data_IF_517852227129
#
_entry.id   IF_517852227129
#
_cell.length_a   1.000
_cell.length_b   1.000
_cell.length_c   1.000
_cell.angle_alpha   90.00
_cell.angle_beta   90.00
_cell.angle_gamma   90.00
#
_symmetry.space_group_name_H-M   'P 1'
#
loop_
_entity.id
_entity.type
_entity.pdbx_description
1 polymer ?
#
# COMPACT_ATOMS: atom_id res chain seq x y z
N UNK A 1 -16.33 -3.84 -15.73
CA UNK A 1 -15.53 -2.86 -14.31
C UNK A 1 -15.51 -3.82 -13.42
N UNK A 2 -14.02 -3.64 -12.42
CA UNK A 2 -13.78 -3.92 -11.43
C UNK A 2 -13.98 -3.51 -10.49
N UNK A 3 -14.60 -2.97 -8.91
CA UNK A 3 -14.48 -2.45 -8.40
C UNK A 3 -13.14 -2.79 -6.71
N UNK A 4 -12.34 -2.01 -6.84
CA UNK A 4 -11.24 -2.75 -5.28
C UNK A 4 -11.36 -1.96 -4.45
N UNK A 5 -11.43 -2.16 -3.47
CA UNK A 5 -11.35 -1.93 -2.01
C UNK A 5 -10.24 -2.38 -1.06
N UNK A 6 -9.79 -1.43 -0.17
CA UNK A 6 -8.69 -1.49 0.65
C UNK A 6 -8.85 -1.01 1.75
N UNK A 7 -9.48 -1.79 2.78
CA UNK A 7 -9.87 -1.36 4.20
C UNK A 7 -8.84 -1.57 5.45
N UNK A 8 -8.00 -0.68 5.38
CA UNK A 8 -6.80 -0.36 6.06
C UNK A 8 -7.18 -0.19 7.42
N UNK A 9 -6.17 0.23 8.72
CA UNK A 9 -6.26 0.52 9.71
C UNK A 9 -7.11 1.39 10.18
N UNK A 10 -6.62 2.86 9.25
CA UNK A 10 -7.02 4.72 9.32
C UNK A 10 -8.45 4.70 8.29
N UNK A 11 -8.28 4.07 6.94
CA UNK A 11 -8.86 4.44 6.23
C UNK A 11 -9.34 3.40 5.66
N UNK A 12 -10.77 3.44 4.46
CA UNK A 12 -11.01 2.86 3.37
C UNK A 12 -10.45 3.09 2.04
N UNK A 13 -9.71 3.06 1.22
CA UNK A 13 -9.25 3.21 0.23
C UNK A 13 -9.91 2.30 -1.20
N UNK A 14 -10.48 2.75 -2.59
CA UNK A 14 -10.86 2.18 -3.61
C UNK A 14 -10.71 2.64 -4.63
N UNK A 15 -10.59 2.11 -5.76
CA UNK A 15 -10.10 2.03 -7.40
C UNK A 15 -11.02 1.27 -8.12
N UNK A 16 -11.51 2.42 -8.93
CA UNK A 16 -11.91 1.67 -10.37
C UNK A 16 -10.88 0.54 -11.53
N UNK A 17 -11.11 -0.23 -11.69
CA UNK A 17 -10.56 -1.08 -12.90
C UNK A 17 -11.30 -2.04 -13.96
N UNK A 18 -10.74 -2.37 -14.92
CA UNK A 18 -10.94 -3.00 -15.64
C UNK A 18 -10.02 -3.96 -16.11
N UNK A 19 -10.33 -5.19 -17.23
CA UNK A 19 -9.31 -6.04 -17.46
C UNK A 19 -7.79 -5.56 -18.09
N UNK A 20 -7.62 -4.51 -18.43
CA UNK A 20 -6.48 -3.57 -18.88
C UNK A 20 -5.55 -3.21 -17.87
N UNK A 21 -6.23 -2.94 -16.78
CA UNK A 21 -5.65 -1.88 -15.57
C UNK A 21 -6.28 -1.28 -14.72
N UNK A 22 -6.24 -0.12 -14.27
CA UNK A 22 -6.36 0.53 -12.91
C UNK A 22 -7.45 1.63 -13.85
N UNK A 23 -8.33 2.57 -13.88
CA UNK A 23 -9.17 3.33 -14.22
C UNK A 23 -9.67 4.50 -13.35
N UNK A 24 -9.45 5.68 -13.54
CA UNK A 24 -9.18 6.93 -12.56
C UNK A 24 -8.21 7.22 -11.72
N UNK A 25 -8.38 7.65 -10.42
CA UNK A 25 -7.82 7.99 -9.48
C UNK A 25 -8.20 7.52 -8.50
N UNK A 26 -7.86 6.97 -7.15
CA UNK A 26 -7.83 6.80 -6.22
C UNK A 26 -8.49 7.03 -5.60
N UNK A 27 -9.16 6.93 -4.92
CA UNK A 27 -10.35 7.53 -3.81
C UNK A 27 -10.15 6.73 -2.37
N UNK A 28 -10.17 7.59 -1.24
CA UNK A 28 -10.13 7.63 0.13
C UNK A 28 -11.35 8.04 1.07
N UNK A 29 -11.66 7.21 2.53
CA UNK A 29 -12.46 7.73 3.61
C UNK A 29 -11.81 7.69 4.47
N UNK A 30 -11.82 8.47 5.64
CA UNK A 30 -11.56 7.83 7.19
C UNK A 30 -12.65 7.02 7.29
N UNK A 31 -12.91 5.51 8.54
CA UNK A 31 -13.92 5.24 9.36
C UNK A 31 -14.60 6.59 10.24
N UNK A 32 -14.49 7.35 10.20
CA UNK A 32 -15.45 8.77 11.39
C UNK A 32 -16.70 9.05 10.75
N UNK A 33 -16.17 9.15 9.12
CA UNK A 33 -17.91 9.51 8.82
C UNK A 33 -19.13 8.93 9.05
N UNK A 34 -19.76 9.36 9.53
CA UNK A 34 -21.27 8.74 10.05
C UNK A 34 -21.71 8.32 8.31
N UNK A 35 -22.17 6.77 8.36
CA UNK A 35 -22.37 6.33 6.98
C UNK A 35 -21.53 5.91 5.72
N UNK A 36 -20.37 5.22 6.21
CA UNK A 36 -19.35 4.77 5.15
C UNK A 36 -20.67 3.51 4.33
N UNK A 37 -20.85 2.67 5.03
CA UNK A 37 -22.09 1.59 4.21
C UNK A 37 -22.49 2.26 3.01
N UNK A 38 -23.25 3.26 3.76
CA UNK A 38 -24.04 4.10 2.51
C UNK A 38 -23.18 4.84 1.55
N UNK A 39 -22.52 5.71 2.03
CA UNK A 39 -21.46 6.27 1.18
C UNK A 39 -21.04 5.07 -0.41
N UNK A 40 -20.19 4.15 0.24
CA UNK A 40 -19.85 3.16 -0.36
C UNK A 40 -21.31 2.21 -1.33
N UNK A 41 -22.21 1.91 -1.39
CA UNK A 41 -23.18 1.81 -1.60
C UNK A 41 -24.09 2.93 -2.51
N UNK A 42 -23.89 4.02 -2.33
CA UNK A 42 -24.54 5.18 -2.83
C UNK A 42 -23.86 5.36 -4.11
N UNK A 43 -22.11 5.08 -3.83
CA UNK A 43 -21.01 5.43 -5.02
C UNK A 43 -21.20 4.48 -5.87
N UNK A 44 -21.06 2.88 -5.65
CA UNK A 44 -21.44 1.75 -6.28
C UNK A 44 -22.50 2.13 -7.39
N UNK A 45 -23.85 2.64 -6.83
CA UNK A 45 -24.88 3.00 -7.08
C UNK A 45 -25.10 3.49 -8.37
N UNK A 46 -23.91 4.96 -7.82
CA UNK A 46 -23.97 6.27 -8.77
C UNK A 46 -23.13 6.58 -9.54
N UNK A 47 -21.96 5.60 -9.47
CA UNK A 47 -20.76 4.89 -10.14
C UNK A 47 -21.11 5.51 -11.64
N UNK A 48 -20.71 7.21 -12.12
CA UNK A 48 -19.77 7.35 -13.32
C UNK A 48 -20.17 6.97 -14.48
N UNK A 49 -21.28 8.22 -15.29
CA UNK A 49 -21.03 7.50 -16.71
C UNK A 49 -19.58 7.36 -17.18
N UNK A 50 -19.49 6.33 -18.34
CA UNK A 50 -17.75 6.46 -18.92
C UNK A 50 -17.76 7.33 -20.38
N UNK A 51 -17.07 7.68 -20.58
CA UNK A 51 -17.32 9.32 -22.07
C UNK A 51 -18.33 8.87 -22.83
N UNK A 52 -18.88 7.91 -22.75
CA UNK A 52 -19.95 7.90 -23.96
C UNK A 52 -21.57 7.64 -22.58
N UNK A 53 -21.64 8.47 -21.61
CA UNK A 53 -22.95 8.37 -20.86
C UNK A 53 -23.45 6.90 -20.03
N UNK A 54 -22.63 6.06 -20.70
CA UNK A 54 -23.49 4.89 -19.72
C UNK A 54 -22.87 4.17 -18.35
N UNK A 55 -24.18 4.36 -17.55
CA UNK A 55 -23.92 3.67 -16.13
C UNK A 55 -22.62 2.51 -16.04
N UNK A 56 -21.98 2.90 -15.13
CA UNK A 56 -21.06 1.65 -14.69
C UNK A 56 -21.80 0.41 -13.93
N UNK A 57 -22.48 0.97 -13.12
CA UNK A 57 -23.48 -0.04 -12.59
C UNK A 57 -23.66 -1.67 -12.95
N UNK A 58 -24.76 -1.20 -14.52
CA UNK A 58 -24.41 -2.50 -15.25
C UNK A 58 -23.73 -3.61 -15.79
N UNK A 59 -22.25 -2.33 -15.26
CA UNK A 59 -20.84 -3.09 -16.40
C UNK A 59 -20.23 -3.55 -14.82
N UNK A 60 -20.32 -3.45 -13.83
CA UNK A 60 -19.69 -3.72 -12.52
C UNK A 60 -19.59 -5.92 -12.70
N UNK A 61 -18.77 -6.34 -12.78
CA UNK A 61 -18.69 -7.68 -12.72
C UNK A 61 -18.17 -8.31 -11.29
N UNK A 62 -17.56 -7.92 -10.54
CA UNK A 62 -17.05 -7.79 -9.41
C UNK A 62 -16.44 -6.93 -8.41
N UNK A 63 -16.48 -6.97 -7.39
CA UNK A 63 -16.12 -6.10 -6.30
C UNK A 63 -14.77 -6.87 -5.19
N UNK A 64 -14.26 -6.60 -5.59
CA UNK A 64 -13.10 -7.49 -4.80
C UNK A 64 -12.14 -6.48 -3.68
N UNK A 65 -11.97 -7.28 -2.39
CA UNK A 65 -11.91 -7.01 -1.16
C UNK A 65 -10.73 -6.95 -0.18
N UNK A 66 -9.58 -6.44 0.30
CA UNK A 66 -8.69 -6.58 1.13
C UNK A 66 -9.24 -5.98 2.67
N UNK A 67 -8.83 -6.49 3.43
CA UNK A 67 -9.07 -6.00 4.97
C UNK A 67 -8.66 -6.78 5.87
N UNK A 68 -7.64 -5.56 6.49
CA UNK A 68 -7.08 -5.56 7.90
C UNK A 68 -7.89 -5.45 8.86
N UNK A 69 -9.43 -4.95 8.46
CA UNK A 69 -10.35 -4.27 9.29
C UNK A 69 -11.76 -4.77 9.27
N UNK A 70 -11.38 -6.63 10.10
CA UNK A 70 -12.99 -7.45 9.44
C UNK A 70 -13.86 -6.83 10.19
N UNK A 71 -14.38 -5.86 11.38
CA UNK A 71 -15.25 -5.18 12.21
C UNK A 71 -16.35 -4.35 11.12
N UNK A 72 -15.77 -3.68 10.45
CA UNK A 72 -16.00 -3.04 9.39
C UNK A 72 -16.56 -3.67 8.17
N UNK A 73 -15.16 -4.16 7.07
CA UNK A 73 -15.38 -5.07 6.43
C UNK A 73 -16.65 -5.67 6.22
N UNK A 74 -16.90 -6.48 7.03
CA UNK A 74 -17.59 -7.76 6.79
C UNK A 74 -19.30 -6.81 6.84
N UNK A 75 -19.67 -5.77 7.20
CA UNK A 75 -20.97 -4.99 7.00
C UNK A 75 -20.84 -4.74 6.09
N UNK A 76 -19.83 -4.08 5.42
CA UNK A 76 -19.92 -3.98 3.59
C UNK A 76 -19.86 -4.45 3.08
N UNK A 77 -19.55 -5.47 2.86
CA UNK A 77 -19.55 -7.03 1.70
C UNK A 77 -20.51 -7.35 2.27
N UNK A 78 -21.42 -7.50 3.22
CA UNK A 78 -22.93 -8.39 3.02
C UNK A 78 -24.29 -7.14 2.92
N UNK A 79 -23.87 -5.97 2.37
CA UNK A 79 -24.76 -5.31 1.75
C UNK A 79 -24.23 -5.11 0.51
N UNK A 80 -23.04 -5.28 0.47
CA UNK A 80 -22.45 -5.14 -1.66
C UNK A 80 -23.36 -6.93 -1.96
N UNK A 81 -23.09 -8.00 -1.14
CA UNK A 81 -23.80 -9.22 -1.66
C UNK A 81 -25.27 -9.48 -1.58
N UNK A 82 -26.44 -8.37 -0.79
CA UNK A 82 -27.55 -7.95 -0.43
C UNK A 82 -27.80 -7.30 -1.97
N UNK A 83 -27.41 -6.79 -3.15
CA UNK A 83 -27.23 -6.46 -3.83
C UNK A 83 -26.98 -7.15 -5.38
N UNK A 84 -26.76 -8.72 -5.06
CA UNK A 84 -26.83 -9.76 -6.18
C UNK A 84 -25.50 -9.48 -6.52
N UNK A 85 -23.94 -8.73 -6.60
CA UNK A 85 -22.68 -8.27 -6.69
C UNK A 85 -22.15 -9.58 -6.60
N UNK A 86 -20.74 -9.82 -6.82
CA UNK A 86 -19.88 -10.87 -6.84
C UNK A 86 -19.09 -10.50 -6.37
N UNK A 87 -18.90 -10.71 -4.96
CA UNK A 87 -18.08 -10.20 -3.94
C UNK A 87 -16.98 -11.40 -3.17
N UNK A 88 -15.48 -10.36 -4.32
CA UNK A 88 -14.46 -11.18 -3.87
C UNK A 88 -13.36 -10.99 -2.50
N UNK A 89 -13.51 -11.81 -1.15
CA UNK A 89 -12.50 -11.65 -0.43
C UNK A 89 -11.04 -11.85 -0.59
N UNK A 90 -10.07 -11.09 -0.86
CA UNK A 90 -8.81 -11.68 -1.01
C UNK A 90 -7.96 -12.05 0.40
N UNK A 91 -7.54 -12.93 0.68
CA UNK A 91 -7.09 -13.42 2.03
C UNK A 91 -4.96 -13.72 1.75
N UNK A 92 -4.58 -12.76 2.83
CA UNK A 92 -3.08 -13.83 2.35
C UNK A 92 -2.80 -15.09 2.23
N UNK A 93 -1.92 -15.58 1.34
CA UNK A 93 -1.96 -17.34 1.07
C UNK A 93 -0.10 -17.69 1.34
N UNK A 94 0.13 -18.88 1.00
CA UNK A 94 0.91 -19.71 1.57
C UNK A 94 2.09 -19.34 -0.09
N UNK A 95 1.22 -19.29 -0.92
CA UNK A 95 1.87 -18.75 -2.12
C UNK A 95 0.77 -18.15 -3.33
N UNK A 96 1.29 -17.17 -4.42
CA UNK A 96 0.42 -16.49 -5.50
C UNK A 96 1.46 -16.68 -6.58
N UNK A 97 1.51 -17.40 -7.35
CA UNK A 97 2.21 -17.79 -8.62
C UNK A 97 3.21 -18.07 -7.99
N UNK A 98 4.49 -17.67 -8.59
CA UNK A 98 5.81 -17.51 -8.05
C UNK A 98 6.38 -16.52 -6.54
N UNK A 99 5.48 -15.98 -5.88
CA UNK A 99 5.75 -15.26 -4.52
C UNK A 99 5.18 -16.31 -3.88
N UNK A 100 6.71 -16.58 -2.78
CA UNK A 100 6.12 -17.19 -1.37
C UNK A 100 6.68 -16.85 -0.32
N UNK A 101 5.51 -16.89 0.45
CA UNK A 101 5.05 -16.52 1.77
C UNK A 101 6.38 -17.19 2.56
N UNK A 102 7.01 -16.05 3.25
CA UNK A 102 8.12 -16.20 4.33
C UNK A 102 7.60 -16.25 5.55
N UNK A 103 6.38 -15.86 6.22
CA UNK A 103 6.05 -16.11 7.36
C UNK A 103 5.80 -17.73 8.16
N UNK A 104 6.42 -17.76 9.07
CA UNK A 104 6.05 -18.90 9.57
C UNK A 104 4.46 -19.38 9.43
N UNK A 105 3.67 -18.49 9.81
CA UNK A 105 2.15 -17.99 10.25
C UNK A 105 1.80 -17.20 9.26
N UNK A 106 1.61 -17.96 7.69
CA UNK A 106 0.88 -17.20 7.16
C UNK A 106 -0.30 -15.94 7.11
N UNK A 107 -1.21 -16.55 7.44
CA UNK A 107 -2.43 -15.80 8.26
C UNK A 107 -2.06 -14.38 9.15
N UNK A 108 -0.74 -14.53 9.88
CA UNK A 108 -0.56 -13.22 10.67
C UNK A 108 0.23 -11.79 9.43
N UNK A 109 0.38 -12.95 7.69
CA UNK A 109 0.61 -11.73 7.68
C UNK A 109 -0.50 -10.34 6.79
N UNK A 110 -0.34 -9.12 6.96
CA UNK A 110 -1.24 -8.11 6.57
C UNK A 110 -1.53 -8.18 5.12
N UNK A 111 -2.69 -8.49 4.69
CA UNK A 111 -3.27 -8.72 3.42
C UNK A 111 -2.45 -7.70 1.95
N UNK A 112 -2.15 -6.27 3.02
CA UNK A 112 -2.04 -5.08 1.85
C UNK A 112 -0.35 -5.76 1.84
N UNK A 113 0.26 -5.74 3.20
CA UNK A 113 1.52 -6.00 2.45
C UNK A 113 1.75 -7.28 1.39
N UNK A 114 0.67 -8.67 1.53
CA UNK A 114 0.91 -9.57 0.46
C UNK A 114 0.28 -9.11 -1.31
N UNK A 115 -0.42 -8.20 -0.86
CA UNK A 115 -0.96 -7.69 -2.09
C UNK A 115 -0.01 -6.87 -2.83
N UNK A 116 0.75 -5.92 -2.30
CA UNK A 116 1.91 -5.01 -2.50
C UNK A 116 3.15 -5.76 -2.90
N UNK A 117 3.10 -7.07 -2.67
CA UNK A 117 4.46 -7.85 -3.24
C UNK A 117 3.70 -8.84 -4.28
N UNK A 118 2.52 -9.03 -4.48
CA UNK A 118 2.21 -9.70 -5.69
C UNK A 118 2.42 -8.62 -7.16
N UNK A 119 1.91 -7.46 -6.41
CA UNK A 119 1.66 -6.64 -7.29
C UNK A 119 3.65 -6.44 -7.95
N UNK A 120 4.82 -6.02 -7.07
CA UNK A 120 6.29 -6.15 -7.31
C UNK A 120 6.34 -7.25 -8.00
N UNK A 121 6.18 -8.53 -7.55
CA UNK A 121 6.55 -9.27 -8.50
C UNK A 121 6.38 -10.17 -9.95
N UNK A 122 4.83 -9.16 -10.27
CA UNK A 122 4.35 -9.25 -11.40
C UNK A 122 4.74 -8.26 -12.24
N UNK A 123 5.31 -7.38 -11.32
CA UNK A 123 6.60 -6.25 -12.53
C UNK A 123 7.51 -6.97 -12.75
N UNK A 124 8.29 -7.36 -11.90
CA UNK A 124 9.61 -7.65 -11.55
C UNK A 124 9.99 -8.84 -11.38
N UNK A 125 9.47 -9.47 -12.33
CA UNK A 125 9.89 -11.15 -12.11
C UNK A 125 11.56 -11.62 -12.07
N UNK A 126 10.77 -12.62 -11.57
CA UNK A 126 12.80 -13.37 -11.28
C UNK A 126 13.90 -12.23 -10.78
N UNK A 127 13.70 -10.91 -10.30
CA UNK A 127 14.59 -10.18 -9.82
C UNK A 127 14.51 -9.75 -7.99
N UNK A 128 15.12 -9.64 -7.15
CA UNK A 128 15.12 -9.55 -5.77
C UNK A 128 14.58 -7.89 -5.89
N UNK A 129 13.43 -7.43 -5.12
CA UNK A 129 12.68 -6.62 -4.63
C UNK A 129 12.34 -6.37 -3.33
N UNK A 130 12.70 -4.79 -3.10
CA UNK A 130 12.33 -4.17 -1.80
C UNK A 130 10.86 -3.63 -1.83
N UNK A 131 9.89 -3.71 -1.10
CA UNK A 131 8.68 -3.69 -1.19
C UNK A 131 8.69 -2.45 0.07
N UNK A 132 8.45 -1.29 -0.19
CA UNK A 132 8.44 0.04 1.02
C UNK A 132 6.88 0.28 0.86
N UNK A 133 6.00 0.30 2.01
CA UNK A 133 4.67 1.05 1.77
C UNK A 133 4.82 2.22 2.63
N UNK A 134 4.52 3.54 2.65
CA UNK A 134 4.65 4.25 3.37
C UNK A 134 3.27 5.43 3.45
N UNK A 135 2.54 4.45 4.48
CA UNK A 135 1.39 4.67 5.45
C UNK A 135 1.38 4.99 6.47
N UNK A 136 -0.25 4.68 7.06
CA UNK A 136 -0.12 4.22 8.79
C UNK A 136 1.09 3.81 9.12
N UNK A 137 1.43 3.13 8.84
CA UNK A 137 2.47 2.52 9.25
C UNK A 137 3.53 2.16 7.78
N UNK A 138 4.95 2.33 7.95
CA UNK A 138 5.62 1.88 7.32
C UNK A 138 6.40 0.60 6.93
N UNK A 139 5.65 -0.12 6.06
CA UNK A 139 6.50 -1.64 6.18
C UNK A 139 7.56 -1.82 4.95
N UNK A 140 8.20 -2.44 5.10
CA UNK A 140 9.79 -2.94 4.10
C UNK A 140 9.67 -4.27 3.79
N UNK A 141 9.42 -4.67 2.72
CA UNK A 141 9.27 -6.38 2.48
C UNK A 141 10.56 -6.81 1.61
N UNK A 142 11.27 -7.39 2.12
CA UNK A 142 12.09 -8.26 1.14
C UNK A 142 11.49 -9.59 0.45
N UNK A 143 11.84 -9.42 -1.05
CA UNK A 143 11.46 -10.55 -1.93
C UNK A 143 12.82 -11.19 -2.77
N UNK A 144 12.56 -12.53 -2.00
CA UNK A 144 14.23 -13.09 -3.40
C UNK A 144 14.15 -13.27 -5.07
N UNK A 145 14.58 -13.33 -5.86
CA UNK A 145 14.66 -13.37 -7.24
C UNK A 145 14.37 -14.49 -7.46
N UNK A 146 13.85 -15.49 -6.76
CA UNK A 146 13.68 -16.81 -7.00
C UNK A 146 11.96 -16.80 -6.21
N UNK A 147 11.40 -15.44 -5.89
CA UNK A 147 9.92 -15.28 -5.13
C UNK A 147 9.81 -15.75 -3.48
N UNK A 148 10.92 -15.92 -3.21
CA UNK A 148 10.89 -15.93 -1.60
C UNK A 148 10.87 -14.56 -1.05
N UNK A 149 9.42 -14.17 -0.04
CA UNK A 149 9.74 -13.27 0.81
C UNK A 149 10.53 -13.67 2.03
N UNK A 150 11.21 -12.47 2.11
CA UNK A 150 12.73 -13.15 3.02
C UNK A 150 12.11 -12.38 4.84
N UNK A 151 10.86 -12.12 4.58
CA UNK A 151 10.92 -10.99 5.70
C UNK A 151 10.67 -9.62 5.82
N UNK A 152 10.73 -8.80 6.46
CA UNK A 152 10.10 -7.48 6.39
C UNK A 152 9.74 -6.50 7.67
N UNK A 153 10.38 -5.54 7.96
CA UNK A 153 10.05 -4.55 8.94
C UNK A 153 8.53 -3.84 9.00
N UNK A 154 7.92 -3.48 9.84
CA UNK A 154 6.69 -2.78 10.16
C UNK A 154 7.31 -1.58 11.26
N UNK A 155 7.40 -0.23 10.79
CA UNK A 155 7.50 0.79 11.69
C UNK A 155 6.02 1.72 11.79
N UNK A 156 6.03 2.40 12.96
CA UNK A 156 5.41 3.70 12.88
C UNK A 156 4.94 4.00 11.18
N UNK A 157 4.62 4.80 11.15
CA UNK A 157 4.32 5.91 9.74
C UNK A 157 4.58 7.53 10.36
N UNK A 158 5.35 8.60 9.34
CA UNK A 158 5.67 9.59 9.85
C UNK A 158 5.12 10.17 11.16
N UNK A 159 3.74 10.40 10.35
CA UNK A 159 2.72 10.87 11.65
C UNK A 159 2.50 10.48 12.67
N UNK A 160 2.65 8.99 13.01
CA UNK A 160 2.19 8.62 14.42
C UNK A 160 3.85 8.80 14.79
N UNK A 161 4.92 8.73 14.47
CA UNK A 161 6.32 8.44 15.11
C UNK A 161 6.54 9.83 15.61
N UNK A 162 5.68 10.92 14.87
CA UNK A 162 5.54 12.42 15.30
C UNK A 162 4.34 12.70 16.45
N UNK A 163 3.13 12.10 16.34
CA UNK A 163 2.62 12.22 17.61
C UNK A 163 3.02 11.73 18.50
N UNK A 164 3.62 10.41 18.70
CA UNK A 164 4.17 9.79 19.82
C UNK A 164 5.14 10.50 20.46
N UNK A 165 6.01 11.42 20.00
CA UNK A 165 6.97 11.71 20.56
C UNK A 165 6.40 13.60 21.21
N UNK A 166 5.41 14.26 20.29
CA UNK A 166 4.58 14.92 20.94
C UNK A 166 3.69 14.64 22.00
N UNK A 167 3.34 13.68 22.28
CA UNK A 167 2.26 13.25 23.16
C UNK A 167 2.26 13.36 24.59
N UNK A 168 4.25 13.72 25.34
CA UNK A 168 4.65 14.15 25.95
C UNK A 168 5.58 14.97 26.30
N UNK A 169 5.76 15.58 25.28
CA UNK A 169 6.15 17.19 25.29
C UNK A 169 5.62 18.35 24.61
N UNK A 170 5.97 19.46 26.14
CA UNK A 170 4.94 20.71 25.98
C UNK A 170 5.63 21.92 25.13
N UNK A 171 7.27 21.76 24.44
CA UNK A 171 7.51 22.66 23.66
C UNK A 171 7.85 22.33 22.05
N UNK A 172 7.55 21.01 21.55
CA UNK A 172 7.71 21.04 20.40
C UNK A 172 6.47 21.00 19.40
N UNK A 173 6.44 22.14 18.33
CA UNK A 173 5.08 22.38 17.40
C UNK A 173 6.38 21.66 16.14
N UNK A 174 6.69 20.69 16.27
CA UNK A 174 6.62 20.25 14.34
C UNK A 174 5.59 19.58 13.87
N UNK A 175 5.26 20.05 13.15
CA UNK A 175 3.60 19.49 11.97
C UNK A 175 4.02 19.42 11.04
N UNK A 176 5.25 19.57 10.23
CA UNK A 176 4.92 19.06 8.44
C UNK A 176 6.81 18.69 7.94
N UNK A 177 6.01 17.54 7.43
CA UNK A 177 7.30 16.94 6.94
C UNK A 177 7.67 17.28 5.07
N UNK A 178 6.80 18.21 4.74
CA UNK A 178 6.92 18.97 3.52
C UNK A 178 7.89 19.78 3.03
N UNK A 179 8.74 20.15 3.95
CA UNK A 179 9.52 21.26 4.03
C UNK A 179 11.16 20.17 4.29
N UNK A 180 10.53 19.08 4.64
CA UNK A 180 12.03 18.19 5.15
C UNK A 180 12.53 18.27 3.33
N UNK A 181 13.91 18.72 2.90
CA UNK A 181 14.45 18.43 2.22
C UNK A 181 15.66 17.33 2.04
N UNK A 182 16.31 17.31 2.98
CA UNK A 182 17.51 16.26 3.43
C UNK A 182 17.32 15.76 4.91
N UNK A 183 18.08 14.52 5.23
CA UNK A 183 18.08 14.01 6.31
C UNK A 183 19.23 14.32 7.12
N UNK A 184 20.17 15.69 6.95
CA UNK A 184 20.88 15.81 7.76
C UNK A 184 20.89 16.85 9.05
N UNK A 185 22.19 16.47 9.67
CA UNK A 185 21.62 16.96 11.17
C UNK A 185 20.44 18.89 10.97
N UNK A 186 19.65 18.52 12.04
CA UNK A 186 18.48 19.43 12.10
C UNK A 186 19.71 20.22 12.90
N UNK A 187 19.19 22.06 13.01
CA UNK A 187 19.88 23.08 13.65
C UNK A 187 18.92 23.73 14.74
N UNK A 188 17.63 23.07 14.93
CA UNK A 188 16.63 23.56 15.87
C UNK A 188 15.39 22.34 16.36
N UNK A 189 15.27 22.61 17.40
CA UNK A 189 14.08 21.24 17.93
C UNK A 189 13.56 20.63 16.52
N UNK A 190 12.48 21.36 15.92
CA UNK A 190 11.89 20.88 15.14
C UNK A 190 12.31 20.35 14.09
N UNK A 191 13.32 20.33 13.34
CA UNK A 191 14.41 19.78 12.58
C UNK A 191 15.19 18.77 12.98
N UNK A 192 15.31 18.36 13.76
CA UNK A 192 15.86 17.41 14.95
C UNK A 192 14.75 16.13 14.46
N UNK A 193 13.69 16.64 14.95
CA UNK A 193 12.37 15.88 15.21
C UNK A 193 12.25 15.14 13.94
N UNK A 194 12.02 16.27 12.88
CA UNK A 194 11.26 15.98 11.63
C UNK A 194 12.28 15.00 10.90
N UNK A 195 13.86 15.04 10.52
CA UNK A 195 14.79 15.06 10.63
C UNK A 195 15.11 13.95 10.80
N UNK A 196 14.98 13.61 11.88
CA UNK A 196 15.46 12.21 12.80
C UNK A 196 14.50 11.37 12.53
N UNK A 197 13.21 11.31 12.63
CA UNK A 197 12.00 10.73 11.89
C UNK A 197 12.67 9.97 10.39
N UNK A 198 13.03 11.29 9.72
CA UNK A 198 13.19 10.84 8.75
C UNK A 198 14.05 9.65 8.19
N UNK A 199 15.21 10.46 8.85
CA UNK A 199 16.86 9.64 9.06
C UNK A 199 16.46 8.18 9.06
N UNK A 200 15.45 8.02 10.34
CA UNK A 200 15.41 6.60 11.01
C UNK A 200 15.06 5.94 9.86
N UNK A 201 13.98 6.08 8.80
CA UNK A 201 13.31 5.28 7.65
C UNK A 201 14.43 4.84 7.30
N UNK A 202 15.05 6.32 6.13
CA UNK A 202 16.03 5.94 4.96
C UNK A 202 17.23 5.14 5.65
N UNK A 203 17.61 4.96 6.93
CA UNK A 203 18.75 4.16 7.40
C UNK A 203 17.99 2.60 7.38
N UNK A 204 16.98 2.44 7.90
CA UNK A 204 16.52 1.19 7.44
C UNK A 204 15.98 0.58 6.30
N UNK A 205 15.89 1.13 5.35
CA UNK A 205 15.54 1.10 4.07
C UNK A 205 17.12 0.85 3.80
N UNK A 206 18.41 1.53 3.61
CA UNK A 206 19.38 1.26 3.29
C UNK A 206 20.15 -0.03 4.06
N UNK A 207 20.31 -0.16 5.40
CA UNK A 207 20.44 -1.52 5.79
C UNK A 207 19.30 -2.39 5.21
N UNK A 208 18.55 -2.84 4.93
CA UNK A 208 17.97 -3.38 4.21
C UNK A 208 18.51 -4.13 2.81
N UNK A 209 18.75 -3.28 2.04
CA UNK A 209 19.53 -3.16 0.62
C UNK A 209 20.94 -4.43 0.07
N UNK A 210 21.87 -4.42 1.41
CA UNK A 210 23.10 -5.30 0.92
C UNK A 210 22.51 -6.77 1.27
N UNK A 211 21.15 -6.92 1.83
CA UNK A 211 20.73 -8.42 2.12
C UNK A 211 20.24 -8.78 1.48
N UNK A 212 19.75 -8.23 -0.22
CA UNK A 212 19.27 -8.28 -0.84
C UNK A 212 19.78 -8.53 -2.34
N UNK A 213 20.91 -8.17 -2.09
CA UNK A 213 22.18 -7.92 -3.18
C UNK A 213 23.07 -9.76 -3.47
N UNK A 214 21.96 -10.52 -4.25
CA UNK A 214 21.78 -11.83 -4.77
C UNK A 214 22.99 -12.20 -6.24
N UNK A 215 23.64 -11.66 -6.08
CA UNK A 215 24.87 -11.21 -7.81
C UNK A 215 23.33 -10.53 -8.73
N UNK A 216 22.14 -9.76 -8.34
CA UNK A 216 21.42 -8.86 -9.25
C UNK A 216 21.42 -7.72 -8.00
N UNK A 217 21.05 -6.91 -9.13
CA UNK A 217 20.14 -5.48 -8.35
C UNK A 217 19.46 -5.52 -8.03
N UNK A 218 18.78 -5.10 -6.93
CA UNK A 218 17.30 -5.19 -6.46
C UNK A 218 16.35 -3.69 -6.76
N UNK A 219 15.12 -4.29 -6.89
CA UNK A 219 14.33 -3.60 -7.08
C UNK A 219 13.79 -2.63 -5.83
N UNK A 220 14.41 -1.79 -5.82
CA UNK A 220 13.23 -0.40 -4.84
C UNK A 220 11.66 -0.22 -4.88
N UNK A 221 10.78 -0.22 -4.93
CA UNK A 221 9.48 0.31 -5.08
C UNK A 221 8.99 0.68 -3.78
N UNK A 222 8.99 1.87 -4.00
CA UNK A 222 8.19 2.94 -2.38
C UNK A 222 6.55 3.05 -3.50
N UNK A 223 5.46 3.04 -2.10
CA UNK A 223 4.24 3.38 -2.44
C UNK A 223 3.60 4.09 -1.11
N UNK A 224 2.47 4.38 -0.73
CA UNK A 224 1.51 5.08 -0.26
C UNK A 224 1.86 6.59 -0.01
N UNK A 225 0.77 7.03 0.76
CA UNK A 225 0.78 8.22 0.82
C UNK A 225 1.87 9.06 1.00
N UNK A 226 3.35 8.80 1.95
CA UNK A 226 4.08 9.31 1.81
C UNK A 226 5.41 8.81 1.53
N UNK A 227 5.20 8.24 0.35
CA UNK A 227 6.22 7.63 -0.37
C UNK A 227 6.86 8.74 -1.39
N UNK A 228 6.77 9.19 -2.20
CA UNK A 228 6.73 10.62 -2.65
C UNK A 228 7.79 11.58 -1.59
N UNK A 229 7.78 11.65 -0.48
CA UNK A 229 8.47 12.21 0.29
C UNK A 229 9.64 11.23 0.97
N UNK A 230 9.69 10.16 0.57
CA UNK A 230 10.52 8.68 1.12
C UNK A 230 11.61 8.71 0.14
N UNK A 231 10.95 8.65 -1.45
CA UNK A 231 11.69 8.47 -2.29
C UNK A 231 12.48 10.01 -2.63
N UNK A 232 12.01 11.13 -2.81
CA UNK A 232 12.89 12.41 -2.69
C UNK A 232 13.98 12.10 -1.62
N UNK A 233 14.01 11.48 -0.34
CA UNK A 233 15.06 11.60 0.30
C UNK A 233 15.93 10.59 0.24
N UNK A 234 15.44 9.34 -0.23
CA UNK A 234 16.46 8.60 -0.62
C UNK A 234 17.10 8.56 -1.56
N UNK A 235 16.46 9.14 -3.05
CA UNK A 235 17.39 9.93 -4.05
C UNK A 235 18.65 10.44 -3.88
N UNK A 236 18.33 11.58 -2.54
CA UNK A 236 19.52 11.63 -2.41
C UNK A 236 20.78 11.23 -1.78
N UNK A 237 20.74 10.04 -0.62
CA UNK A 237 21.40 9.33 -0.51
C UNK A 237 22.07 8.38 -1.23
N UNK A 238 20.91 7.71 -2.48
CA UNK A 238 21.59 6.86 -2.93
C UNK A 238 22.31 7.31 -4.78
N UNK A 239 22.63 9.40 -4.17
CA UNK A 239 22.47 9.65 -6.25
C UNK A 239 24.15 9.37 -6.67
N UNK A 240 25.13 9.11 -5.67
CA UNK A 240 26.19 7.92 -6.45
C UNK A 240 26.32 6.16 -6.41
N UNK A 241 24.66 5.71 -6.46
CA UNK A 241 24.95 4.56 -5.91
C UNK A 241 23.94 4.26 -7.51
N UNK A 242 24.20 2.33 -7.21
CA UNK A 242 23.91 2.01 -8.54
C UNK A 242 22.11 1.44 -8.25
N UNK A 243 21.55 2.08 -7.54
CA UNK A 243 19.81 1.59 -6.56
C UNK A 243 19.25 2.53 -7.34
N UNK A 244 17.96 2.16 -8.28
CA UNK A 244 16.74 2.89 -8.63
C UNK A 244 16.01 2.75 -8.45
N UNK A 245 15.06 3.99 -7.60
CA UNK A 245 13.80 3.98 -6.31
C UNK A 245 12.48 4.44 -7.77
N UNK A 246 11.60 3.01 -7.48
CA UNK A 246 10.04 3.51 -8.26
C UNK A 246 9.35 3.77 -7.07
N UNK A 247 8.37 4.81 -8.28
CA UNK A 247 7.14 5.00 -6.85
C UNK A 247 5.95 4.17 -7.57
N UNK A 248 5.30 3.24 -7.06
CA UNK A 248 4.11 3.15 -7.90
C UNK A 248 2.75 3.80 -6.45
N UNK A 249 2.21 4.53 -6.83
CA UNK A 249 1.07 4.78 -5.80
C UNK A 249 0.22 3.95 -5.65
N UNK A 250 -0.69 3.25 -6.51
CA UNK A 250 -1.54 2.29 -6.60
C UNK A 250 -0.94 0.90 -6.37
N UNK A 251 -0.10 0.66 -5.93
CA UNK A 251 0.76 -0.69 -5.80
C UNK A 251 -0.28 -1.88 -5.28
N UNK A 252 -0.85 -1.26 -4.26
CA UNK A 252 -1.65 -2.74 -3.29
C UNK A 252 -2.97 -2.81 -4.59
N UNK A 253 -3.52 -1.81 -5.02
CA UNK A 253 -4.67 -1.86 -6.31
C UNK A 253 -4.17 -2.91 -7.38
N UNK A 254 -3.08 -2.41 -7.62
CA UNK A 254 -2.91 -3.67 -8.87
C UNK A 254 -2.44 -5.05 -8.12
N UNK A 255 -2.28 -5.35 -7.16
CA UNK A 255 -2.32 -6.41 -6.44
C UNK A 255 -3.22 -6.85 -6.12
N UNK A 256 -4.66 -6.08 -6.00
CA UNK A 256 -6.22 -7.01 -5.61
C UNK A 256 -6.48 -7.19 -6.64
N UNK A 257 -5.96 -5.78 -8.17
CA UNK A 257 -6.63 -6.29 -9.67
C UNK A 257 -5.66 -7.06 -10.18
N UNK A 258 -4.57 -7.64 -9.84
CA UNK A 258 -4.00 -9.25 -10.49
C UNK A 258 -4.58 -10.19 -9.55
N UNK A 259 -5.18 -9.82 -8.61
CA UNK A 259 -5.56 -11.44 -7.51
C UNK A 259 -6.92 -11.66 -8.11
N UNK A 260 -7.89 -10.46 -8.60
CA UNK A 260 -9.33 -10.08 -8.91
C UNK A 260 -9.58 -10.93 -10.33
N UNK A 261 -8.45 -10.51 -11.48
CA UNK A 261 -8.34 -11.30 -12.46
C UNK A 261 -8.17 -12.54 -12.55
N UNK A 262 -7.56 -12.99 -11.27
CA UNK A 262 -7.19 -14.63 -11.73
C UNK A 262 -7.93 -15.82 -11.01
N UNK A 263 -8.84 -15.12 -10.05
CA UNK A 263 -10.06 -15.56 -9.13
C UNK A 263 -11.56 -15.29 -10.43
N UNK A 264 -11.58 -14.26 -11.39
CA UNK A 264 -12.46 -14.39 -12.55
C UNK A 264 -12.21 -15.45 -13.31
N UNK A 265 -10.65 -15.28 -13.36
CA UNK A 265 -10.59 -16.64 -14.62
C UNK A 265 -11.06 -18.16 -14.37
N UNK A 266 -11.48 -18.35 -12.91
CA UNK A 266 -11.69 -19.96 -12.08
C UNK A 266 -13.33 -20.36 -12.57
N UNK A 267 -13.75 -19.31 -12.71
CA UNK A 267 -15.43 -18.96 -12.76
C UNK A 267 -15.56 -19.16 -14.38
#
# INVERSE_FOLDING_TARGET
MILLLDFGNTRVKWHWANHQGLVGESCSSDYQSKNLTTQLLDMVQSSFPDQQNQRIWPMLQSVTVASVKPSISDSVIKALEQLNLLVQTVRTAKQFDTLINGYHEVKQMGVDRWLAMIAARQLHSQVPTLVIDCGTAITIDAVAADGHHLGGYILPGLNRQLRALLENTEQVYATDFSRVQDVAFGQNTQDCVIKGICAQIIAVILHSLPRLDENQLPHIILTGGDGKLIKRLLNKELKDSKWAVELREALVFEGLLINALKELKKM
#
